data_IF_131001783959
#
_entry.id   IF_131001783959
#
_cell.length_a   1.000
_cell.length_b   1.000
_cell.length_c   1.000
_cell.angle_alpha   90.00
_cell.angle_beta   90.00
_cell.angle_gamma   90.00
#
_symmetry.space_group_name_H-M   'P 1'
#
loop_
_entity.id
_entity.type
_entity.pdbx_description
1 polymer ?
#
# COMPACT_ATOMS: atom_id res chain seq x y z
N UNK A 1 -13.15 11.58 2.27
CA UNK A 1 -13.00 10.36 1.23
C UNK A 1 -14.20 8.86 1.79
N UNK A 2 -14.51 8.12 0.69
CA UNK A 2 -15.39 6.99 0.96
C UNK A 2 -15.00 5.96 1.61
N UNK A 3 -15.68 5.30 2.51
CA UNK A 3 -15.25 3.51 3.24
C UNK A 3 -14.74 2.84 1.77
N UNK A 4 -13.70 2.81 1.92
CA UNK A 4 -13.18 1.30 1.30
C UNK A 4 -13.27 0.40 1.39
N UNK A 5 -13.69 0.00 2.75
CA UNK A 5 -13.79 -1.47 3.06
C UNK A 5 -14.34 -2.36 2.25
N UNK A 6 -13.30 -4.08 2.05
CA UNK A 6 -14.00 -5.03 1.63
C UNK A 6 -12.94 -4.23 0.25
N UNK A 7 -12.73 -3.46 -0.51
CA UNK A 7 -12.68 -3.20 -1.81
C UNK A 7 -10.84 -3.40 -1.85
N UNK A 8 -10.51 -4.04 -2.95
CA UNK A 8 -8.86 -4.43 -3.32
C UNK A 8 -8.38 -3.14 -3.88
N UNK A 9 -7.26 -2.55 -4.00
CA UNK A 9 -6.34 -1.39 -4.40
C UNK A 9 -5.38 -2.09 -4.90
N UNK A 10 -4.84 -1.76 -6.40
CA UNK A 10 -3.42 -2.52 -6.55
C UNK A 10 -2.84 -0.90 -7.40
N UNK A 11 -1.52 -0.93 -6.07
CA UNK A 11 -1.19 0.79 -6.62
C UNK A 11 0.78 0.43 -7.14
N UNK A 12 0.85 0.63 -8.50
CA UNK A 12 1.91 0.44 -9.26
C UNK A 12 2.97 1.56 -8.44
N UNK A 13 4.68 1.55 -8.68
CA UNK A 13 5.28 2.51 -7.98
C UNK A 13 4.90 2.59 -7.14
N UNK A 14 4.43 1.54 -5.81
CA UNK A 14 4.31 1.38 -4.50
C UNK A 14 5.84 1.94 -3.70
N UNK A 15 6.80 1.88 -4.11
CA UNK A 15 7.95 2.50 -3.49
C UNK A 15 8.30 3.53 -3.58
N UNK A 16 7.79 4.37 -4.67
CA UNK A 16 8.01 5.69 -4.83
C UNK A 16 6.76 6.96 -3.88
N UNK A 17 7.42 7.62 -3.45
CA UNK A 17 6.60 8.90 -2.52
C UNK A 17 4.99 9.02 -2.77
N UNK A 18 4.64 8.63 -3.48
CA UNK A 18 3.19 9.30 -4.50
C UNK A 18 2.74 7.98 -4.49
N UNK A 19 3.55 6.72 -5.02
CA UNK A 19 2.71 5.58 -4.67
C UNK A 19 2.53 5.00 -3.20
N UNK A 20 3.40 5.36 -2.41
CA UNK A 20 3.44 4.97 -1.40
C UNK A 20 2.33 5.66 -0.24
N UNK A 21 2.03 7.25 -0.92
CA UNK A 21 1.30 7.86 0.11
C UNK A 21 -0.03 7.39 -0.38
N UNK A 22 -0.16 7.17 -1.78
CA UNK A 22 -1.69 6.59 -1.92
C UNK A 22 -2.51 5.48 -1.62
N UNK A 23 -1.11 4.48 -1.38
CA UNK A 23 -1.52 3.21 -0.85
C UNK A 23 -1.82 3.39 0.74
N UNK A 24 -1.13 4.14 1.72
CA UNK A 24 -1.53 4.14 2.64
C UNK A 24 -2.89 5.09 3.06
N UNK A 25 -3.61 5.99 2.24
CA UNK A 25 -4.34 6.77 2.28
C UNK A 25 -5.52 5.85 2.18
N UNK A 26 -5.39 4.81 1.12
CA UNK A 26 -6.55 3.70 0.98
C UNK A 26 -6.86 3.02 1.81
N UNK A 27 -5.25 2.39 2.20
CA UNK A 27 -5.43 1.35 3.42
C UNK A 27 -6.36 2.01 4.59
N UNK A 28 -6.17 2.82 5.10
CA UNK A 28 -6.58 4.32 6.19
C UNK A 28 -7.87 4.34 5.95
N UNK A 29 -8.42 4.00 5.03
CA UNK A 29 -9.75 4.32 4.68
C UNK A 29 -10.68 2.75 4.88
N UNK A 30 -9.81 1.88 4.41
CA UNK A 30 -9.94 -0.05 4.64
C UNK A 30 -9.79 -0.82 3.90
N UNK A 31 -9.19 -0.09 2.72
CA UNK A 31 -9.49 -0.73 1.77
C UNK A 31 -8.08 -1.76 1.57
N UNK A 32 -7.70 -3.36 1.24
CA UNK A 32 -6.73 -4.00 1.09
C UNK A 32 -5.90 -4.17 0.23
N UNK A 33 -4.68 -3.24 0.55
CA UNK A 33 -3.99 -2.59 -0.97
C UNK A 33 -2.52 -3.92 -1.05
N UNK A 34 -2.46 -3.79 -2.26
CA UNK A 34 -1.22 -4.37 -2.82
C UNK A 34 -0.38 -3.34 -3.50
N UNK A 35 0.71 -3.17 -3.19
CA UNK A 35 2.00 -2.31 -3.71
C UNK A 35 2.67 -3.08 -4.18
N UNK A 36 3.62 -2.45 -5.58
CA UNK A 36 4.13 -3.31 -6.48
C UNK A 36 4.76 -2.68 -7.18
N UNK A 37 5.86 -2.55 -7.13
CA UNK A 37 7.48 -2.01 -7.80
C UNK A 37 8.26 -3.02 -8.25
N UNK A 38 9.40 -2.67 -8.71
CA UNK A 38 10.42 -3.35 -9.33
C UNK A 38 11.38 -2.97 -8.17
N UNK A 39 12.11 -2.31 -7.35
CA UNK A 39 12.80 -1.72 -6.61
C UNK A 39 12.17 -3.33 -5.26
N UNK A 40 12.32 -3.59 -5.73
CA UNK A 40 12.01 -4.68 -4.38
C UNK A 40 12.37 -4.06 -2.81
N UNK A 41 13.73 -4.31 -2.68
CA UNK A 41 14.40 -3.71 -0.96
C UNK A 41 13.24 -2.70 -0.97
N UNK A 42 13.17 -1.52 -1.64
CA UNK A 42 12.26 -0.41 -1.37
C UNK A 42 10.85 -0.45 -0.96
N UNK A 43 10.56 -1.51 -1.93
CA UNK A 43 8.80 -1.96 -1.75
C UNK A 43 8.75 -2.59 -0.58
N UNK A 44 9.29 -3.29 0.09
CA UNK A 44 9.58 -4.46 1.05
C UNK A 44 9.58 -3.25 2.37
N UNK A 45 10.46 -2.29 2.00
CA UNK A 45 10.52 -1.50 3.73
C UNK A 45 9.40 -0.11 3.71
N UNK A 46 8.58 -0.36 2.46
CA UNK A 46 7.34 0.96 2.20
C UNK A 46 6.30 -0.12 3.18
N UNK A 47 6.03 -1.25 2.54
CA UNK A 47 4.89 -2.11 3.02
C UNK A 47 5.39 -2.14 4.37
N UNK A 48 6.29 -2.87 5.03
CA UNK A 48 6.58 -3.01 6.62
C UNK A 48 6.03 -1.85 7.43
N UNK A 49 6.11 -0.87 6.89
CA UNK A 49 5.94 1.08 7.68
C UNK A 49 4.19 0.92 7.79
N UNK A 50 3.90 0.32 6.83
CA UNK A 50 2.06 0.14 6.04
C UNK A 50 1.80 -0.75 7.28
N UNK A 51 2.13 -2.08 7.16
CA UNK A 51 1.81 -3.07 8.49
C UNK A 51 2.19 -2.67 9.80
N UNK A 52 3.08 -2.12 10.12
CA UNK A 52 3.55 -1.41 11.19
C UNK A 52 2.17 -0.63 11.80
N UNK A 53 1.37 -0.21 11.14
CA UNK A 53 0.45 0.62 11.64
C UNK A 53 -0.69 -0.15 11.82
N UNK A 54 -1.00 -1.72 11.93
CA UNK A 54 -1.97 -2.68 11.37
C UNK A 54 -2.95 -2.04 10.15
N UNK A 55 -2.39 -1.87 9.37
CA UNK A 55 -3.17 -1.56 7.69
C UNK A 55 -3.02 -2.73 7.13
N UNK A 56 -3.95 -3.08 6.34
CA UNK A 56 -4.26 -4.04 5.12
C UNK A 56 -3.61 -4.29 3.84
N UNK A 57 -2.31 -4.63 4.16
CA UNK A 57 -0.99 -3.84 3.06
C UNK A 57 -0.16 -4.82 2.70
N UNK A 58 -0.05 -5.20 1.14
CA UNK A 58 0.87 -6.31 0.52
C UNK A 58 1.76 -5.73 0.17
N UNK A 59 2.65 -6.43 -0.54
CA UNK A 59 3.74 -6.39 -1.68
C UNK A 59 4.06 -7.45 -2.47
N UNK A 60 3.72 -7.15 -3.85
CA UNK A 60 4.17 -8.08 -4.91
C UNK A 60 5.34 -6.82 -5.42
N UNK A 61 6.54 -7.89 -6.52
CA UNK A 61 7.39 -7.46 -7.29
C UNK A 61 6.91 -7.73 -8.64
#
# INVERSE_FOLDING_TARGET
MKDFNGKLAVVTGGASGVGFAIGEALAKHGAKVVLTDIEKESLENSTALLVNQSLNVFCKV
#
